data_IF_411066201881
#
_entry.id   IF_411066201881
#
_cell.length_a   1.000
_cell.length_b   1.000
_cell.length_c   1.000
_cell.angle_alpha   90.00
_cell.angle_beta   90.00
_cell.angle_gamma   90.00
#
_symmetry.space_group_name_H-M   'P 1'
#
loop_
_entity.id
_entity.type
_entity.pdbx_description
1 polymer ?
#
# COMPACT_ATOMS: atom_id res chain seq x y z
N UNK A 1 58.07 24.90 11.26
CA UNK A 1 57.33 24.33 12.00
C UNK A 1 55.80 24.52 11.86
N UNK A 2 55.49 26.44 12.01
CA UNK A 2 54.29 26.68 12.15
C UNK A 2 53.17 26.63 10.83
N UNK A 3 53.88 26.72 9.69
CA UNK A 3 52.92 26.15 8.33
C UNK A 3 52.91 24.93 8.25
N UNK A 4 53.90 24.11 8.93
CA UNK A 4 53.10 22.47 8.78
C UNK A 4 51.94 22.30 9.39
N UNK A 5 52.05 23.11 11.37
CA UNK A 5 50.83 22.89 11.97
C UNK A 5 50.01 23.27 11.34
N UNK A 6 49.54 24.51 10.44
CA UNK A 6 48.76 25.33 10.04
C UNK A 6 47.69 24.37 8.80
N UNK A 7 48.89 23.28 8.42
CA UNK A 7 48.28 22.45 6.79
C UNK A 7 47.65 21.49 7.73
N UNK A 8 48.31 20.79 9.02
CA UNK A 8 47.63 20.03 9.53
C UNK A 8 46.37 19.97 10.21
N UNK A 9 46.38 21.42 10.63
CA UNK A 9 45.04 21.99 11.62
C UNK A 9 43.91 21.72 10.26
N UNK A 10 44.14 22.65 9.05
CA UNK A 10 42.98 22.92 8.07
C UNK A 10 42.52 21.09 7.26
N UNK A 11 43.83 20.26 7.49
CA UNK A 11 43.52 19.42 6.79
C UNK A 11 42.46 18.29 7.91
N UNK A 12 42.95 18.37 9.15
CA UNK A 12 42.37 17.68 10.03
C UNK A 12 40.42 18.11 10.27
N UNK A 13 40.55 19.72 10.22
CA UNK A 13 38.65 20.55 9.89
C UNK A 13 37.88 19.75 8.90
N UNK A 14 38.99 19.96 7.71
CA UNK A 14 38.39 18.98 6.23
C UNK A 14 38.17 18.03 6.23
N UNK A 15 38.67 17.35 6.93
CA UNK A 15 38.13 16.01 7.01
C UNK A 15 37.00 15.51 7.94
N UNK A 16 37.07 16.29 8.97
CA UNK A 16 36.06 16.14 10.21
C UNK A 16 34.75 16.55 9.46
N UNK A 17 34.53 17.88 8.81
CA UNK A 17 33.29 18.31 8.42
C UNK A 17 33.40 17.41 7.16
N UNK A 18 34.19 16.78 5.92
CA UNK A 18 33.37 15.77 5.43
C UNK A 18 33.14 14.67 5.86
N UNK A 19 33.38 14.18 7.08
CA UNK A 19 33.18 12.93 7.23
C UNK A 19 32.00 13.20 8.16
N UNK A 20 31.58 14.63 8.75
CA UNK A 20 30.18 14.78 9.28
C UNK A 20 28.97 15.54 8.15
N UNK A 21 29.15 15.47 7.18
CA UNK A 21 28.82 16.03 6.11
C UNK A 21 27.90 14.63 5.86
N UNK A 22 29.21 13.25 5.55
CA UNK A 22 28.33 11.94 5.19
C UNK A 22 27.64 11.30 6.25
N UNK A 23 28.02 11.29 7.49
CA UNK A 23 27.62 10.60 8.43
C UNK A 23 26.44 11.45 9.68
N UNK A 24 26.74 12.54 9.69
CA UNK A 24 25.89 13.39 10.81
C UNK A 24 24.17 12.98 10.32
N UNK A 25 23.62 13.38 10.93
CA UNK A 25 22.17 13.57 11.04
C UNK A 25 21.55 14.08 10.03
N UNK A 26 22.45 15.28 9.33
CA UNK A 26 21.83 16.18 8.41
C UNK A 26 22.81 16.00 6.75
N UNK A 27 23.12 14.69 6.83
CA UNK A 27 23.86 14.23 5.84
C UNK A 27 23.13 13.51 4.63
N UNK A 28 23.61 14.05 3.38
CA UNK A 28 22.45 13.71 2.34
C UNK A 28 22.12 12.12 2.18
N UNK A 29 22.51 11.44 3.17
CA UNK A 29 21.77 10.19 3.27
C UNK A 29 20.33 10.10 3.80
N UNK A 30 20.73 10.98 4.92
CA UNK A 30 19.03 10.95 5.79
C UNK A 30 17.99 11.60 5.12
N UNK A 31 17.85 12.28 3.94
CA UNK A 31 17.04 12.75 2.73
C UNK A 31 16.38 11.31 2.03
N UNK A 32 17.66 10.92 1.14
CA UNK A 32 17.83 9.71 0.92
C UNK A 32 16.84 8.37 1.49
N UNK A 33 17.05 8.35 2.45
CA UNK A 33 16.32 7.34 3.43
C UNK A 33 14.99 7.87 3.77
N UNK A 34 14.57 8.94 4.14
CA UNK A 34 13.34 9.68 4.39
C UNK A 34 12.31 9.26 3.20
N UNK A 35 12.86 9.87 1.60
CA UNK A 35 12.30 9.29 0.57
C UNK A 35 11.98 8.27 0.25
N UNK A 36 12.86 7.21 0.63
CA UNK A 36 12.28 6.04 0.28
C UNK A 36 11.61 5.56 1.39
N UNK A 37 11.51 6.22 2.69
CA UNK A 37 10.14 5.26 3.17
C UNK A 37 8.90 6.03 3.18
N UNK A 38 9.44 7.35 2.54
CA UNK A 38 7.74 7.79 2.55
C UNK A 38 7.10 7.35 1.06
N UNK A 39 8.15 7.26 0.24
CA UNK A 39 7.89 6.19 -1.06
C UNK A 39 7.15 4.88 -0.38
N UNK A 40 7.48 3.89 0.12
CA UNK A 40 6.79 2.61 0.77
C UNK A 40 6.01 2.64 1.48
N UNK A 41 5.61 4.09 2.44
CA UNK A 41 4.55 4.29 2.82
C UNK A 41 3.11 4.72 2.08
N UNK A 42 3.37 5.82 0.75
CA UNK A 42 2.42 5.67 -0.16
C UNK A 42 2.14 4.86 -1.22
N UNK A 43 3.35 3.57 -1.50
CA UNK A 43 2.71 2.61 -1.88
C UNK A 43 1.60 1.45 -1.18
N UNK A 44 1.87 2.07 -0.11
CA UNK A 44 1.24 0.95 1.07
C UNK A 44 -0.39 1.65 1.42
N UNK A 45 -0.44 3.03 1.23
CA UNK A 45 -1.55 3.30 1.70
C UNK A 45 -2.78 3.40 0.54
N UNK A 46 -2.21 3.78 -1.20
CA UNK A 46 -2.47 2.93 -2.33
C UNK A 46 -2.78 1.90 -2.29
N UNK A 47 -2.49 0.70 -1.71
CA UNK A 47 -2.94 -0.43 -1.49
C UNK A 47 -4.43 -0.58 -0.83
N UNK A 48 -3.83 0.05 0.24
CA UNK A 48 -4.91 -0.32 1.52
C UNK A 48 -6.37 0.27 0.93
N UNK A 49 -6.41 1.82 0.22
CA UNK A 49 -7.27 2.70 -0.74
C UNK A 49 -8.12 1.49 -1.50
N UNK A 50 -7.16 0.73 -2.13
CA UNK A 50 -7.67 0.10 -2.97
C UNK A 50 -8.35 -1.52 -2.31
N UNK A 51 -8.39 -1.94 -1.03
CA UNK A 51 -9.16 -2.79 -0.55
C UNK A 51 -10.15 -2.05 0.40
N UNK A 52 -10.41 -0.63 0.56
CA UNK A 52 -10.96 -0.25 1.08
C UNK A 52 -12.11 -0.09 -0.14
N UNK A 53 -11.72 0.54 -1.10
CA UNK A 53 -12.80 0.96 -2.11
C UNK A 53 -13.62 -0.45 -2.77
N UNK A 54 -12.51 -2.02 -2.53
CA UNK A 54 -13.02 -2.89 -2.56
C UNK A 54 -14.20 -3.59 -1.70
N UNK A 55 -14.12 -3.46 -0.91
CA UNK A 55 -15.03 -3.84 0.28
C UNK A 55 -16.31 -2.80 0.69
N UNK A 56 -16.27 -1.80 0.39
CA UNK A 56 -17.14 -0.86 0.40
C UNK A 56 -18.24 -1.09 -1.09
N UNK A 57 -17.21 -1.59 -2.50
CA UNK A 57 -17.86 -2.23 -3.66
C UNK A 57 -19.30 -3.11 -3.07
N UNK A 58 -18.28 -4.23 -2.04
CA UNK A 58 -19.09 -5.72 -2.04
C UNK A 58 -19.77 -5.51 -0.86
N UNK A 59 -19.90 -4.34 0.12
CA UNK A 59 -20.48 -4.01 0.94
C UNK A 59 -21.90 -3.32 0.27
N UNK A 60 -21.55 -2.34 -1.03
CA UNK A 60 -22.99 -1.55 -1.69
C UNK A 60 -23.17 -2.87 -2.27
N UNK A 61 -23.45 -3.37 -2.83
CA UNK A 61 -23.67 -4.46 -3.63
C UNK A 61 -24.01 -5.94 -3.10
N UNK A 62 -23.90 -6.12 -2.14
CA UNK A 62 -24.52 -6.92 -0.43
C UNK A 62 -25.91 -5.93 0.07
N UNK A 63 -26.11 -4.35 -0.30
CA UNK A 63 -26.91 -4.07 0.47
C UNK A 63 -27.94 -3.86 -0.39
N UNK A 64 -29.24 -4.20 0.61
CA UNK A 64 -30.74 -4.49 0.00
C UNK A 64 -31.37 -3.58 -1.51
N UNK A 65 -31.14 -2.36 -1.50
CA UNK A 65 -31.22 -1.58 -2.40
C UNK A 65 -30.56 -1.82 -4.06
N UNK A 66 -29.77 -3.20 -4.02
CA UNK A 66 -28.89 -3.67 -5.23
C UNK A 66 -29.06 -5.40 -5.04
N UNK A 67 -29.66 -6.08 -3.70
CA UNK A 67 -29.88 -7.32 -3.96
C UNK A 67 -31.24 -7.73 -4.10
N UNK A 68 -31.24 -8.31 -5.65
CA UNK A 68 -32.52 -8.55 -5.75
C UNK A 68 -32.90 -9.65 -5.73
N UNK A 69 -33.58 -9.92 -4.31
CA UNK A 69 -34.07 -10.84 -3.69
C UNK A 69 -34.87 -12.08 -4.06
N UNK A 70 -35.52 -11.28 -5.35
CA UNK A 70 -36.09 -12.57 -6.48
C UNK A 70 -35.21 -12.83 -7.49
N UNK A 71 -34.21 -12.54 -7.82
CA UNK A 71 -32.80 -13.39 -8.33
C UNK A 71 -32.21 -14.43 -7.35
N UNK A 72 -32.19 -14.06 -5.98
CA UNK A 72 -31.15 -14.86 -4.79
C UNK A 72 -32.40 -15.82 -4.84
N UNK A 73 -33.71 -16.08 -4.82
CA UNK A 73 -35.04 -17.30 -4.73
C UNK A 73 -34.55 -17.81 -5.76
N UNK A 74 -34.81 -17.01 -7.18
CA UNK A 74 -34.44 -18.03 -8.57
C UNK A 74 -33.23 -18.80 -8.39
N UNK A 75 -32.07 -18.17 -8.10
CA UNK A 75 -30.66 -18.67 -7.89
C UNK A 75 -30.60 -19.94 -6.60
N UNK A 76 -31.35 -19.92 -5.69
CA UNK A 76 -31.36 -20.63 -4.44
C UNK A 76 -32.35 -21.53 -5.32
N UNK A 77 -33.40 -21.37 -5.73
CA UNK A 77 -34.22 -23.02 -6.71
C UNK A 77 -33.87 -24.00 -7.30
N UNK A 78 -32.78 -22.87 -8.29
CA UNK A 78 -31.42 -23.53 -9.34
C UNK A 78 -30.96 -24.40 -8.89
N UNK A 79 -30.30 -23.77 -7.75
CA UNK A 79 -28.95 -24.48 -7.35
C UNK A 79 -29.58 -25.44 -6.36
N UNK A 80 -30.27 -25.56 -5.48
CA UNK A 80 -30.76 -26.33 -4.31
C UNK A 80 -32.02 -27.30 -5.17
N UNK A 81 -32.04 -27.02 -6.08
CA UNK A 81 -32.77 -28.10 -6.67
C UNK A 81 -34.35 -28.87 -6.34
N UNK A 82 -34.86 -27.35 -6.12
CA UNK A 82 -36.45 -27.68 -5.89
C UNK A 82 -37.32 -27.82 -7.66
N UNK A 83 -36.52 -28.45 -8.14
CA UNK A 83 -37.08 -29.23 -8.82
C UNK A 83 -38.52 -29.91 -8.76
N UNK A 84 -39.51 -29.57 -8.49
CA UNK A 84 -40.91 -30.04 -7.95
C UNK A 84 -40.63 -31.57 -9.11
N UNK A 85 -40.68 -33.07 -8.07
CA UNK A 85 -40.28 -33.89 -9.55
C UNK A 85 -41.59 -34.21 -10.16
N UNK A 86 -42.02 -33.33 -10.98
CA UNK A 86 -43.28 -33.26 -12.00
C UNK A 86 -43.56 -33.02 -12.61
N UNK A 87 -42.31 -32.23 -13.20
CA UNK A 87 -41.88 -31.35 -14.38
C UNK A 87 -41.75 -32.39 -15.71
N UNK A 88 -43.02 -32.75 -16.59
CA UNK A 88 -42.21 -33.81 -17.88
C UNK A 88 -41.72 -32.71 -18.69
N UNK A 89 -40.32 -32.74 -19.07
CA UNK A 89 -40.15 -32.43 -20.72
C UNK A 89 -40.44 -33.25 -21.70
N UNK A 90 -41.29 -32.26 -22.31
CA UNK A 90 -41.86 -32.86 -23.84
C UNK A 90 -41.00 -32.27 -24.96
N UNK A 91 -40.20 -33.16 -25.44
CA UNK A 91 -39.73 -32.94 -26.76
C UNK A 91 -38.31 -32.30 -27.27
#
# INVERSE_FOLDING_TARGET
MGVLIYFAITFALGLYFTFAAVQGDFGLFRRAEIEAETRALEARLEALESQVARMENLTRRLSDSYLDLDLLDQQARDVLGLMRSDEIVIR
#
